data_IF_553534945883
#
_entry.id   IF_553534945883
#
_cell.length_a   1.000
_cell.length_b   1.000
_cell.length_c   1.000
_cell.angle_alpha   90.00
_cell.angle_beta   90.00
_cell.angle_gamma   90.00
#
_symmetry.space_group_name_H-M   'P 1'
#
loop_
_entity.id
_entity.type
_entity.pdbx_description
1 polymer ?
#
# COMPACT_ATOMS: atom_id res chain seq x y z
N UNK A 1 -1.34 2.91 -21.74
CA UNK A 1 -0.44 2.10 -22.29
C UNK A 1 0.31 1.28 -21.14
N UNK A 2 0.20 -0.04 -20.83
CA UNK A 2 0.99 -0.32 -19.46
C UNK A 2 2.31 -0.71 -20.19
N UNK A 3 3.45 -0.62 -18.98
CA UNK A 3 4.74 -0.82 -19.07
C UNK A 3 4.87 -2.23 -18.84
N UNK A 4 5.48 -3.11 -20.03
CA UNK A 4 5.69 -4.90 -20.02
C UNK A 4 6.68 -5.02 -18.59
N UNK A 5 7.58 -4.43 -18.26
CA UNK A 5 8.09 -4.97 -17.43
C UNK A 5 7.42 -4.87 -16.02
N UNK A 6 5.93 -4.82 -15.99
CA UNK A 6 4.96 -4.47 -14.77
C UNK A 6 4.25 -5.82 -14.47
N UNK A 7 4.10 -6.47 -13.61
CA UNK A 7 3.50 -7.43 -12.96
C UNK A 7 2.17 -7.37 -13.18
N UNK A 8 1.41 -6.49 -12.55
CA UNK A 8 0.03 -6.10 -12.54
C UNK A 8 -0.13 -4.64 -12.66
N UNK A 9 -1.48 -4.51 -12.72
CA UNK A 9 -2.35 -3.17 -12.78
C UNK A 9 -2.09 -2.47 -11.03
N UNK A 10 -1.34 -1.60 -11.12
CA UNK A 10 -1.06 -0.57 -10.07
C UNK A 10 0.20 -0.38 -9.41
N UNK A 11 1.18 -1.08 -10.60
CA UNK A 11 2.62 -1.18 -10.52
C UNK A 11 3.53 0.06 -10.88
N UNK A 12 3.98 1.21 -10.09
CA UNK A 12 5.19 1.92 -10.36
C UNK A 12 6.45 1.78 -10.84
N UNK A 13 6.69 2.25 -12.02
CA UNK A 13 8.24 2.64 -12.05
C UNK A 13 8.74 4.31 -12.01
N UNK A 14 9.38 4.46 -10.79
CA UNK A 14 9.56 5.56 -10.40
C UNK A 14 11.34 5.56 -11.12
N UNK A 15 11.79 6.90 -11.46
CA UNK A 15 13.39 7.06 -11.58
C UNK A 15 13.61 8.06 -9.99
N UNK A 16 14.48 7.60 -9.25
CA UNK A 16 15.13 8.50 -8.25
C UNK A 16 17.10 8.84 -8.21
N UNK A 17 17.20 9.88 -8.63
CA UNK A 17 18.34 10.01 -8.67
C UNK A 17 19.47 8.93 -10.25
N UNK A 18 18.66 8.26 -11.26
CA UNK A 18 19.08 7.60 -11.74
C UNK A 18 18.61 6.03 -11.46
N UNK A 19 17.99 6.08 -10.36
CA UNK A 19 17.52 4.85 -10.48
C UNK A 19 16.32 4.41 -10.19
N UNK A 20 16.01 3.42 -11.18
CA UNK A 20 14.63 2.51 -11.33
C UNK A 20 14.28 2.09 -10.29
N UNK A 21 12.95 2.55 -9.70
CA UNK A 21 12.54 2.00 -8.51
C UNK A 21 11.21 1.34 -9.42
N UNK A 22 11.14 -0.13 -8.60
CA UNK A 22 9.90 -0.59 -8.84
C UNK A 22 9.05 -1.07 -7.70
N UNK A 23 7.75 -0.53 -7.83
CA UNK A 23 6.97 -0.58 -6.63
C UNK A 23 5.44 -1.30 -6.78
N UNK A 24 5.37 -2.57 -6.20
CA UNK A 24 4.33 -3.21 -6.28
C UNK A 24 2.86 -2.85 -5.42
N UNK A 25 2.35 -2.28 -6.04
CA UNK A 25 1.01 -1.55 -4.83
C UNK A 25 -0.29 -3.03 -4.91
N UNK A 26 -0.25 -4.11 -4.53
CA UNK A 26 -1.54 -5.06 -4.17
C UNK A 26 -2.51 -4.27 -4.13
N UNK A 27 -3.65 -5.03 -4.84
CA UNK A 27 -4.91 -4.66 -5.07
C UNK A 27 -5.44 -5.20 -3.55
N UNK A 28 -6.62 -4.43 -2.85
CA UNK A 28 -6.99 -4.53 -1.53
C UNK A 28 -7.35 -5.67 -1.41
N UNK A 29 -7.95 -6.70 -2.37
CA UNK A 29 -8.72 -8.14 -2.78
C UNK A 29 -7.15 -9.12 -2.34
N UNK A 30 -6.36 -9.06 -3.35
CA UNK A 30 -4.92 -9.17 -3.33
C UNK A 30 -4.41 -9.37 -1.80
N UNK A 31 -4.24 -8.40 -0.88
CA UNK A 31 -3.91 -8.19 0.01
C UNK A 31 -4.88 -8.81 1.32
N UNK A 32 -5.75 -8.59 1.67
CA UNK A 32 -7.09 -9.60 2.51
C UNK A 32 -7.12 -11.21 2.16
N UNK A 33 -6.80 -11.58 1.33
CA UNK A 33 -6.57 -12.99 0.54
C UNK A 33 -5.30 -13.38 1.15
N UNK A 34 -4.09 -12.37 1.33
CA UNK A 34 -2.78 -12.77 1.35
C UNK A 34 -3.06 -13.15 3.00
N UNK A 35 -3.34 -11.79 3.77
CA UNK A 35 -3.61 -12.09 4.95
C UNK A 35 -4.63 -13.54 5.54
N UNK A 36 -5.24 -13.56 5.36
CA UNK A 36 -6.45 -14.61 5.36
C UNK A 36 -5.10 -16.50 5.40
N UNK A 37 -4.66 -16.20 4.06
CA UNK A 37 -4.06 -17.17 3.88
C UNK A 37 -2.37 -17.48 4.91
N UNK A 38 -2.43 -16.69 5.55
CA UNK A 38 -1.25 -16.29 6.28
C UNK A 38 -1.87 -16.73 7.58
N UNK A 39 -3.26 -16.65 8.17
CA UNK A 39 -3.54 -17.12 9.16
C UNK A 39 -3.91 -15.41 10.00
N UNK A 40 -3.85 -14.68 8.73
CA UNK A 40 -4.19 -13.12 9.81
C UNK A 40 -5.81 -13.13 9.76
N UNK A 41 -6.61 -11.83 10.04
CA UNK A 41 -7.98 -11.38 10.20
C UNK A 41 -7.37 -9.87 9.68
N UNK A 42 -7.81 -9.23 8.90
CA UNK A 42 -7.73 -7.64 8.74
C UNK A 42 -8.95 -7.05 9.92
N UNK A 43 -8.71 -6.03 10.73
CA UNK A 43 -9.40 -5.25 11.72
C UNK A 43 -9.70 -4.21 11.38
N UNK A 44 -8.86 -3.25 10.42
CA UNK A 44 -8.86 -1.56 10.50
C UNK A 44 -7.92 -1.69 9.08
N UNK A 45 -8.72 -0.36 8.07
CA UNK A 45 -7.53 0.06 7.17
C UNK A 45 -8.10 1.24 6.80
N UNK A 46 -7.06 2.45 6.90
CA UNK A 46 -7.54 3.75 7.14
C UNK A 46 -6.34 4.40 6.35
N UNK A 47 -6.06 5.69 5.49
CA UNK A 47 -5.50 6.51 4.80
C UNK A 47 -5.15 7.37 6.18
N UNK A 48 -3.63 7.51 6.30
CA UNK A 48 -3.36 8.37 7.75
C UNK A 48 -3.68 9.61 7.39
N UNK A 49 -3.63 10.55 6.18
CA UNK A 49 -4.46 11.77 6.08
C UNK A 49 -5.44 11.61 6.10
N UNK A 50 -6.32 10.91 6.12
CA UNK A 50 -8.31 10.81 6.73
C UNK A 50 -8.51 11.30 8.50
N UNK A 51 -7.25 10.65 9.55
CA UNK A 51 -7.10 10.82 10.25
C UNK A 51 -6.45 11.66 11.38
N UNK A 52 -5.74 13.14 10.40
CA UNK A 52 -4.66 13.82 11.23
C UNK A 52 -5.25 15.17 10.68
N UNK A 53 -5.42 16.08 11.70
CA UNK A 53 -5.99 17.51 11.51
C UNK A 53 -4.63 17.91 10.94
N UNK A 54 -5.61 18.99 9.18
CA UNK A 54 -4.76 19.51 8.03
C UNK A 54 -3.70 20.27 8.56
N UNK A 55 -3.42 20.65 9.65
CA UNK A 55 -2.03 21.62 10.08
C UNK A 55 -0.66 21.08 10.22
N UNK A 56 -0.76 19.90 10.70
CA UNK A 56 0.67 18.77 10.72
C UNK A 56 1.08 19.31 8.85
N UNK A 57 1.94 20.35 8.44
CA UNK A 57 3.12 20.50 8.17
C UNK A 57 4.00 19.14 8.45
N UNK A 58 3.95 17.73 7.22
CA UNK A 58 4.89 16.83 6.67
C UNK A 58 4.51 15.96 6.04
N UNK A 59 4.94 15.62 5.06
CA UNK A 59 5.51 14.25 4.24
C UNK A 59 4.43 13.82 3.26
N UNK A 60 4.78 13.14 2.32
CA UNK A 60 4.25 12.47 1.22
C UNK A 60 3.98 11.16 1.92
N UNK A 61 4.48 11.14 3.71
CA UNK A 61 3.51 9.30 3.82
C UNK A 61 2.24 9.82 4.43
N UNK A 62 1.53 10.93 4.16
CA UNK A 62 0.09 11.38 3.99
C UNK A 62 -0.63 10.37 3.79
N UNK A 63 -0.61 10.07 2.18
CA UNK A 63 -1.29 9.23 1.27
C UNK A 63 -1.12 8.19 1.18
N UNK A 64 -0.01 7.20 2.13
CA UNK A 64 0.02 5.92 2.05
C UNK A 64 -1.65 5.46 3.29
N UNK A 65 -2.12 4.12 2.49
CA UNK A 65 -2.63 3.11 2.94
C UNK A 65 -2.40 2.49 4.00
N UNK A 66 -2.74 2.07 5.32
CA UNK A 66 -2.64 1.50 6.55
C UNK A 66 -3.47 0.24 7.06
N UNK A 67 -3.07 -0.83 7.50
CA UNK A 67 -3.70 -1.88 7.75
C UNK A 67 -3.66 -2.01 9.08
N UNK A 68 -4.33 -2.79 9.89
CA UNK A 68 -3.91 -3.44 11.12
C UNK A 68 -4.94 -4.72 11.18
N UNK A 69 -3.91 -5.76 11.38
CA UNK A 69 -3.87 -7.00 11.37
C UNK A 69 -3.73 -8.13 12.63
N UNK A 70 -4.93 -8.58 12.90
CA UNK A 70 -4.18 -10.02 14.36
C UNK A 70 -4.29 -11.35 13.62
N UNK A 71 -3.40 -12.29 14.09
CA UNK A 71 -3.26 -13.51 13.91
C UNK A 71 -4.56 -14.11 14.65
N UNK A 72 -5.30 -15.15 13.48
CA UNK A 72 -6.52 -15.77 13.86
C UNK A 72 -5.84 -16.64 15.07
N UNK A 73 -6.25 -16.94 15.89
CA UNK A 73 -6.15 -17.96 17.24
C UNK A 73 -7.17 -19.37 16.87
#
# INVERSE_FOLDING_TARGET
MQDKRLHDFGDILGNKNGIEIFIHIPSRLKFINLLEESGYELLEEFIWADLVDKDWEINSAQKCKYWIARVKK
#
